data_IF_742225772292
#
_entry.id   IF_742225772292
#
_cell.length_a   1.000
_cell.length_b   1.000
_cell.length_c   1.000
_cell.angle_alpha   90.00
_cell.angle_beta   90.00
_cell.angle_gamma   90.00
#
_symmetry.space_group_name_H-M   'P 1'
#
loop_
_entity.id
_entity.type
_entity.pdbx_description
1 polymer ?
#
# COMPACT_ATOMS: atom_id res chain seq x y z
N UNK A 1 39.28 15.33 -19.27
CA UNK A 1 39.36 14.13 -19.83
C UNK A 1 39.47 13.76 -21.30
N UNK A 2 37.68 13.82 -21.03
CA UNK A 2 36.99 13.47 -23.03
C UNK A 2 38.04 14.31 -23.45
N UNK A 3 37.71 15.98 -23.18
CA UNK A 3 38.69 16.44 -24.03
C UNK A 3 40.18 16.46 -24.36
N UNK A 4 40.69 15.70 -23.60
CA UNK A 4 42.09 15.58 -23.59
C UNK A 4 41.99 14.21 -24.61
N UNK A 5 41.58 13.14 -23.95
CA UNK A 5 41.61 11.93 -25.36
C UNK A 5 41.33 12.35 -26.90
N UNK A 6 40.13 13.31 -27.00
CA UNK A 6 40.00 13.58 -28.09
C UNK A 6 40.86 14.48 -28.85
N UNK A 7 41.96 15.29 -28.18
CA UNK A 7 42.86 15.91 -28.73
C UNK A 7 44.15 15.17 -28.62
N UNK A 8 44.19 13.94 -28.31
CA UNK A 8 45.04 12.99 -28.51
C UNK A 8 45.55 12.27 -29.64
N UNK A 9 43.89 11.86 -29.91
CA UNK A 9 43.99 11.38 -31.24
C UNK A 9 44.63 9.70 -31.15
N UNK A 10 43.66 8.98 -30.25
CA UNK A 10 44.26 7.43 -29.41
C UNK A 10 43.10 6.54 -30.34
N UNK A 11 43.72 5.90 -30.75
CA UNK A 11 43.12 4.91 -31.82
C UNK A 11 41.51 4.29 -30.82
N UNK A 12 40.44 4.15 -31.17
CA UNK A 12 39.17 3.92 -30.27
C UNK A 12 38.77 2.17 -30.04
N UNK A 13 40.19 1.19 -30.78
CA UNK A 13 40.01 -0.23 -30.93
C UNK A 13 40.91 -0.52 -29.89
N UNK A 14 42.00 0.58 -29.31
CA UNK A 14 43.11 -0.12 -28.36
C UNK A 14 42.61 0.39 -27.41
N UNK A 15 43.13 -0.65 -26.52
CA UNK A 15 42.86 -0.89 -24.64
C UNK A 15 43.51 0.05 -24.02
N UNK A 16 43.24 1.30 -23.69
CA UNK A 16 43.79 2.65 -22.93
C UNK A 16 44.59 1.78 -21.33
N UNK A 17 45.72 1.58 -21.51
CA UNK A 17 46.33 1.01 -19.67
C UNK A 17 47.18 2.14 -19.55
N UNK A 18 46.16 3.08 -18.86
CA UNK A 18 46.91 4.41 -18.13
C UNK A 18 46.37 4.37 -16.81
N UNK A 19 47.53 4.21 -15.58
CA UNK A 19 46.84 4.57 -14.32
C UNK A 19 46.73 6.24 -13.87
N UNK A 20 46.95 7.07 -14.59
CA UNK A 20 46.27 8.49 -14.21
C UNK A 20 44.99 8.30 -15.00
N UNK A 21 44.66 7.39 -15.90
CA UNK A 21 43.09 7.15 -16.05
C UNK A 21 42.42 6.93 -15.99
N UNK A 22 43.07 5.21 -15.38
CA UNK A 22 42.19 4.67 -14.29
C UNK A 22 41.81 5.42 -12.73
N UNK A 23 42.42 6.00 -12.22
CA UNK A 23 42.81 6.68 -11.01
C UNK A 23 41.68 7.75 -11.20
N UNK A 24 41.40 8.62 -12.35
CA UNK A 24 40.54 9.64 -12.56
C UNK A 24 39.04 9.03 -12.88
N UNK A 25 38.75 7.91 -13.31
CA UNK A 25 37.82 6.81 -13.65
C UNK A 25 37.43 6.28 -12.12
N UNK A 26 37.91 5.92 -11.46
CA UNK A 26 37.52 5.90 -9.85
C UNK A 26 36.90 7.01 -8.79
N UNK A 27 38.03 8.00 -9.30
CA UNK A 27 37.41 9.33 -8.81
C UNK A 27 36.14 9.83 -9.13
N UNK A 28 35.48 9.29 -10.36
CA UNK A 28 34.37 9.68 -10.87
C UNK A 28 33.60 8.88 -11.00
N UNK A 29 33.58 7.56 -10.67
CA UNK A 29 32.93 7.06 -9.81
C UNK A 29 32.42 7.14 -8.56
N UNK A 30 33.68 7.35 -7.50
CA UNK A 30 33.66 7.50 -6.23
C UNK A 30 32.39 8.83 -6.08
N UNK A 31 32.62 9.99 -7.19
CA UNK A 31 32.19 10.83 -6.85
C UNK A 31 30.33 11.07 -7.50
N UNK A 32 29.93 10.00 -8.27
CA UNK A 32 28.54 9.63 -9.05
C UNK A 32 28.36 9.02 -7.75
N UNK A 33 28.70 7.71 -7.06
CA UNK A 33 28.19 7.28 -5.72
C UNK A 33 28.33 7.56 -4.83
N UNK A 34 28.83 8.92 -4.53
CA UNK A 34 28.52 10.01 -3.33
C UNK A 34 27.22 10.69 -3.93
N UNK A 35 27.12 10.86 -4.91
CA UNK A 35 26.06 11.50 -5.38
C UNK A 35 24.41 10.95 -5.22
N UNK A 36 24.91 9.40 -5.82
CA UNK A 36 23.72 8.68 -5.42
C UNK A 36 23.53 8.55 -4.01
N UNK A 37 24.06 8.48 -3.48
CA UNK A 37 24.22 8.06 -1.80
C UNK A 37 23.23 9.39 -1.03
N UNK A 38 23.80 10.56 -1.57
CA UNK A 38 23.67 11.51 -0.73
C UNK A 38 21.83 12.01 -1.24
N UNK A 39 21.25 11.74 -2.44
CA UNK A 39 20.16 11.63 -2.91
C UNK A 39 19.17 10.51 -2.65
N UNK A 40 19.82 9.69 -1.92
CA UNK A 40 18.78 8.29 -1.64
C UNK A 40 18.49 9.17 -0.13
N UNK A 41 19.92 9.64 0.50
CA UNK A 41 19.83 9.47 1.94
C UNK A 41 18.67 11.00 2.00
N UNK A 42 18.53 12.14 1.14
CA UNK A 42 17.64 13.03 1.41
C UNK A 42 16.09 11.79 1.42
N UNK A 43 16.20 11.35 0.58
CA UNK A 43 14.65 10.37 0.43
C UNK A 43 14.30 9.90 1.54
N UNK A 44 15.17 9.62 2.19
CA UNK A 44 15.09 8.34 3.21
C UNK A 44 14.72 9.13 4.49
N UNK A 45 15.18 10.36 4.45
CA UNK A 45 14.90 11.32 5.48
C UNK A 45 13.29 11.96 5.35
N UNK A 46 12.63 11.98 4.57
CA UNK A 46 11.38 11.82 3.87
C UNK A 46 10.63 11.16 4.73
N UNK A 47 10.39 9.85 4.16
CA UNK A 47 10.55 8.58 4.33
C UNK A 47 10.73 8.42 5.76
N UNK A 48 10.88 8.73 6.47
CA UNK A 48 11.77 8.62 8.05
C UNK A 48 10.18 9.05 8.97
N UNK A 49 10.15 10.25 8.33
CA UNK A 49 9.06 10.88 8.95
C UNK A 49 7.31 10.21 9.01
N UNK A 50 7.38 10.19 7.88
CA UNK A 50 6.03 9.19 7.35
C UNK A 50 6.21 8.02 8.01
N UNK A 51 7.35 6.98 7.94
CA UNK A 51 7.31 5.90 8.73
C UNK A 51 6.87 5.97 10.23
N UNK A 52 7.51 6.90 11.01
CA UNK A 52 6.89 7.26 11.89
C UNK A 52 5.66 7.42 12.51
N UNK A 53 4.89 8.03 11.90
CA UNK A 53 3.54 8.36 11.47
C UNK A 53 2.96 7.01 11.59
N UNK A 54 3.22 6.09 10.80
CA UNK A 54 2.82 4.88 10.20
C UNK A 54 2.39 4.14 11.36
N UNK A 55 4.04 4.01 11.95
CA UNK A 55 3.94 2.92 13.01
C UNK A 55 2.83 3.47 14.09
N UNK A 56 2.52 4.56 14.86
CA UNK A 56 1.79 5.16 15.61
C UNK A 56 0.64 4.78 15.09
N UNK A 57 0.13 4.98 13.86
CA UNK A 57 -0.98 4.59 13.38
C UNK A 57 -1.57 3.17 13.41
N UNK A 58 -0.55 2.56 13.11
CA UNK A 58 -0.38 0.86 12.81
C UNK A 58 -0.78 0.50 13.72
N UNK A 59 0.19 0.65 15.07
CA UNK A 59 0.24 0.25 16.44
C UNK A 59 -1.40 0.48 17.25
N UNK A 60 -2.08 1.99 17.28
CA UNK A 60 -3.15 1.89 17.30
C UNK A 60 -4.45 1.48 16.37
N UNK A 61 -4.44 0.80 15.40
CA UNK A 61 -4.78 0.23 14.73
C UNK A 61 -4.98 -1.32 15.26
N UNK A 62 -3.72 -1.77 15.05
CA UNK A 62 -3.15 -3.40 15.72
C UNK A 62 -4.50 -2.90 17.41
N UNK A 63 -4.39 -2.23 18.02
CA UNK A 63 -4.84 -2.51 19.26
C UNK A 63 -6.36 -2.51 19.52
N UNK A 64 -7.02 -1.70 18.37
CA UNK A 64 -8.31 -1.78 18.11
C UNK A 64 -8.94 -3.33 17.43
N UNK A 65 -7.83 -3.70 16.45
CA UNK A 65 -8.16 -4.98 15.74
C UNK A 65 -8.65 -5.81 16.51
N UNK A 66 -7.19 -6.05 17.28
CA UNK A 66 -6.65 -7.35 18.12
C UNK A 66 -6.98 -7.09 19.38
N UNK A 67 -7.56 -6.03 20.17
CA UNK A 67 -7.97 -5.57 21.83
C UNK A 67 -9.32 -6.51 22.19
N UNK A 68 -9.54 -6.55 23.43
CA UNK A 68 -10.71 -6.92 23.57
C UNK A 68 -11.46 -6.05 24.67
N UNK A 69 -12.64 -6.22 24.83
CA UNK A 69 -13.42 -5.52 24.90
C UNK A 69 -12.72 -3.77 25.97
N UNK A 70 -12.03 -3.94 26.84
CA UNK A 70 -11.78 -3.41 27.76
C UNK A 70 -10.71 -2.87 27.28
N UNK A 71 -9.72 -2.85 26.27
CA UNK A 71 -8.83 -1.99 25.78
C UNK A 71 -9.33 -1.22 24.68
N UNK A 72 -11.14 -1.45 23.88
CA UNK A 72 -11.76 -0.65 23.33
C UNK A 72 -12.40 0.50 24.22
N UNK A 73 -12.85 0.09 25.37
CA UNK A 73 -13.33 1.02 26.55
C UNK A 73 -12.27 2.28 26.96
N UNK A 74 -10.39 1.72 27.48
CA UNK A 74 -9.62 2.10 27.39
C UNK A 74 -9.46 3.47 26.40
N UNK A 75 -9.29 2.68 25.48
CA UNK A 75 -9.08 3.65 24.39
C UNK A 75 -9.92 4.60 24.32
N UNK A 76 -11.27 4.44 24.16
CA UNK A 76 -12.26 5.83 23.80
C UNK A 76 -12.04 6.13 25.27
N UNK A 77 -11.73 6.33 26.10
CA UNK A 77 -11.82 6.97 27.63
C UNK A 77 -10.58 7.44 27.16
N UNK A 78 -9.75 7.27 26.47
CA UNK A 78 -8.29 8.26 26.28
C UNK A 78 -8.62 9.24 24.96
N UNK A 79 -9.83 8.82 24.12
CA UNK A 79 -10.06 9.94 22.96
C UNK A 79 -10.88 10.51 23.62
N UNK A 80 -11.84 10.53 24.57
CA UNK A 80 -13.09 11.49 25.22
C UNK A 80 -12.72 12.18 26.23
N UNK A 81 -11.18 12.04 26.60
CA UNK A 81 -11.02 12.72 27.97
C UNK A 81 -11.29 13.98 28.52
N UNK A 82 -12.23 14.28 29.00
CA UNK A 82 -12.91 15.63 29.19
C UNK A 82 -14.19 15.84 28.25
N UNK A 83 -14.81 15.07 27.46
CA UNK A 83 -15.87 14.87 26.94
C UNK A 83 -16.97 13.94 26.96
N UNK A 84 -17.99 14.66 28.36
CA UNK A 84 -18.49 14.13 29.32
C UNK A 84 -20.12 13.92 28.33
N UNK A 85 -20.18 14.52 26.99
CA UNK A 85 -21.35 14.54 26.50
C UNK A 85 -21.13 13.02 25.58
N UNK A 86 -20.14 12.53 25.23
CA UNK A 86 -19.75 11.14 24.52
C UNK A 86 -19.49 10.46 25.31
N UNK A 87 -19.58 10.90 26.59
CA UNK A 87 -19.01 9.35 27.34
C UNK A 87 -20.74 9.23 27.76
N UNK A 88 -21.91 9.85 28.09
CA UNK A 88 -22.86 9.47 28.16
C UNK A 88 -23.50 9.04 27.38
N UNK A 89 -23.17 9.13 25.99
CA UNK A 89 -23.76 8.99 25.13
C UNK A 89 -23.45 7.25 24.26
N UNK A 90 -22.18 7.30 25.08
CA UNK A 90 -21.85 5.79 24.63
C UNK A 90 -21.80 5.24 25.99
N UNK A 91 -22.63 5.15 26.97
CA UNK A 91 -23.33 4.34 28.22
C UNK A 91 -24.44 4.56 27.96
N UNK A 92 -25.10 5.47 27.55
CA UNK A 92 -26.64 5.01 27.31
C UNK A 92 -26.67 4.09 25.59
N UNK A 93 -25.73 4.07 24.22
CA UNK A 93 -25.75 3.09 23.68
C UNK A 93 -25.57 1.74 24.07
N UNK A 94 -24.33 1.23 25.51
CA UNK A 94 -23.96 0.22 25.88
C UNK A 94 -24.98 -0.31 26.61
N UNK A 95 -26.24 0.19 27.00
CA UNK A 95 -27.20 -0.01 28.10
C UNK A 95 -28.62 -1.03 26.69
N UNK A 96 -28.86 0.33 25.85
CA UNK A 96 -29.75 0.04 24.40
C UNK A 96 -29.67 -1.52 23.89
N UNK A 97 -28.12 -1.38 23.33
CA UNK A 97 -27.20 -2.75 22.94
C UNK A 97 -26.98 -3.93 23.89
N UNK A 98 -26.89 -4.60 22.52
CA UNK A 98 -26.22 -6.34 23.16
C UNK A 98 -24.89 -5.90 23.46
N UNK A 99 -24.32 -6.35 23.96
CA UNK A 99 -22.73 -5.78 24.61
C UNK A 99 -22.02 -6.32 23.47
N UNK A 100 -21.95 -7.33 23.11
CA UNK A 100 -21.33 -7.80 21.45
C UNK A 100 -21.59 -7.11 20.53
N UNK A 101 -22.81 -6.87 20.05
CA UNK A 101 -23.09 -6.15 18.62
C UNK A 101 -22.45 -4.80 19.00
N UNK A 102 -23.00 -4.09 20.02
CA UNK A 102 -21.90 -2.47 20.50
C UNK A 102 -20.63 -2.79 20.41
N UNK A 103 -19.63 -2.89 20.80
CA UNK A 103 -18.43 -3.21 20.50
C UNK A 103 -17.81 -3.91 19.26
N UNK A 104 -18.43 -4.58 18.01
CA UNK A 104 -18.58 -5.12 17.19
C UNK A 104 -18.74 -3.55 16.31
N UNK A 105 -19.47 -3.17 16.28
CA UNK A 105 -19.94 -1.93 15.73
C UNK A 105 -19.19 -0.39 15.82
N UNK A 106 -18.71 -0.82 17.15
CA UNK A 106 -17.81 0.60 17.30
C UNK A 106 -16.18 -0.06 16.94
N UNK A 107 -16.11 -1.19 16.94
CA UNK A 107 -14.51 -1.40 16.36
C UNK A 107 -14.37 -1.35 15.14
N UNK A 108 -16.05 -1.25 14.37
CA UNK A 108 -15.83 -1.46 12.89
C UNK A 108 -15.39 0.02 12.41
N UNK A 109 -16.75 0.78 13.21
CA UNK A 109 -16.20 2.55 12.94
C UNK A 109 -14.51 2.90 13.55
N UNK A 110 -14.51 2.65 14.95
CA UNK A 110 -13.04 2.98 15.00
C UNK A 110 -12.34 3.06 13.69
N UNK A 111 -11.94 1.62 13.31
CA UNK A 111 -10.61 1.04 12.64
C UNK A 111 -11.27 1.59 10.89
N UNK A 112 -12.56 1.87 10.66
CA UNK A 112 -13.21 2.82 9.38
C UNK A 112 -12.43 4.41 9.61
N UNK A 113 -12.88 4.87 10.55
CA UNK A 113 -12.32 6.30 10.32
C UNK A 113 -10.86 6.81 10.44
N UNK A 114 -10.07 5.64 11.03
CA UNK A 114 -8.40 5.51 11.15
C UNK A 114 -8.12 5.30 10.01
N UNK A 115 -8.73 4.40 9.16
CA UNK A 115 -7.90 4.11 8.11
C UNK A 115 -8.59 5.35 6.79
N UNK A 116 -9.64 5.55 6.69
CA UNK A 116 -10.39 6.70 6.05
C UNK A 116 -9.02 7.56 5.98
N UNK A 117 -8.94 8.50 7.36
CA UNK A 117 -8.48 9.76 7.69
C UNK A 117 -6.82 9.71 7.09
N UNK A 118 -6.04 8.44 7.28
CA UNK A 118 -4.95 7.77 7.04
C UNK A 118 -4.37 7.67 5.67
N UNK A 119 -5.39 7.45 4.82
CA UNK A 119 -5.27 7.22 3.26
C UNK A 119 -5.15 8.87 2.86
N UNK A 120 -6.52 9.43 3.38
CA UNK A 120 -6.40 10.81 3.01
C UNK A 120 -4.65 11.63 3.39
N UNK A 121 -4.07 11.49 4.61
CA UNK A 121 -3.34 12.07 5.15
C UNK A 121 -1.73 11.60 4.51
N UNK A 122 -1.59 10.36 3.95
CA UNK A 122 -0.90 9.87 2.84
C UNK A 122 -0.77 10.84 1.43
N UNK A 123 -1.97 11.03 1.21
CA UNK A 123 -2.24 12.06 -0.28
C UNK A 123 -1.57 13.08 0.33
N UNK A 124 -2.23 13.79 1.59
CA UNK A 124 -1.74 15.29 1.38
C UNK A 124 -0.40 15.55 2.17
N UNK A 125 0.19 14.27 2.32
CA UNK A 125 1.47 14.20 2.98
C UNK A 125 2.42 14.35 1.45
N UNK A 126 1.68 13.55 0.64
CA UNK A 126 2.92 13.20 -1.17
C UNK A 126 2.47 15.05 -1.80
N UNK A 127 1.47 15.58 -1.51
CA UNK A 127 1.63 16.42 -1.89
C UNK A 127 2.04 17.56 -1.13
N UNK A 128 2.41 17.74 0.23
CA UNK A 128 3.06 18.30 1.00
C UNK A 128 4.51 18.66 0.32
N UNK A 129 4.97 16.89 0.36
CA UNK A 129 6.34 17.10 0.04
C UNK A 129 6.94 17.61 -1.25
N UNK A 130 5.96 17.62 -2.09
CA UNK A 130 6.21 18.49 -3.85
C UNK A 130 5.87 19.65 -3.65
N UNK A 131 5.62 20.23 -2.46
CA UNK A 131 5.25 21.87 -2.24
C UNK A 131 6.06 22.29 -1.67
N UNK A 132 6.99 21.56 -0.80
CA UNK A 132 8.15 22.32 0.03
C UNK A 132 9.45 22.48 -0.75
N UNK A 133 9.59 21.76 -2.16
CA UNK A 133 10.72 22.06 -2.52
C UNK A 133 10.16 23.51 -3.03
N UNK A 134 9.22 23.68 -3.53
CA UNK A 134 8.87 25.51 -3.89
C UNK A 134 9.31 26.63 -2.99
N UNK A 135 8.98 25.66 -1.76
CA UNK A 135 9.81 26.90 -0.24
C UNK A 135 11.12 27.20 0.14
N UNK A 136 11.62 25.98 -0.77
CA UNK A 136 13.67 26.44 -0.96
C UNK A 136 13.97 27.75 -1.47
N UNK A 137 12.65 28.01 -2.29
CA UNK A 137 13.13 29.73 -2.47
C UNK A 137 13.42 30.54 -1.88
N UNK A 138 12.76 30.48 -0.57
CA UNK A 138 12.75 31.61 0.76
C UNK A 138 14.19 31.17 1.44
N UNK A 139 15.07 30.75 1.30
CA UNK A 139 16.12 30.24 1.98
C UNK A 139 16.18 29.51 3.28
N UNK A 140 14.70 28.86 3.70
CA UNK A 140 14.40 27.46 4.01
C UNK A 140 14.70 26.15 3.56
N UNK A 141 15.42 25.21 4.92
CA UNK A 141 15.12 23.87 4.57
C UNK A 141 14.34 23.30 4.16
N UNK A 142 13.87 22.81 2.92
CA UNK A 142 12.95 21.91 2.67
C UNK A 142 12.53 20.74 3.46
N UNK A 143 12.91 20.12 3.94
CA UNK A 143 13.18 19.24 5.32
C UNK A 143 12.24 19.46 6.32
N UNK A 144 13.20 20.75 6.76
CA UNK A 144 12.72 20.92 8.03
C UNK A 144 11.18 21.64 8.15
N UNK A 145 11.17 22.29 7.07
CA UNK A 145 9.67 22.84 6.91
C UNK A 145 8.39 21.44 6.34
N UNK A 146 8.61 20.91 5.81
CA UNK A 146 8.15 19.68 5.23
C UNK A 146 7.87 18.45 7.05
N UNK A 147 8.74 18.69 7.93
CA UNK A 147 8.77 17.93 9.45
C UNK A 147 7.55 18.61 10.25
N UNK A 148 8.06 19.90 9.97
CA UNK A 148 6.93 20.59 11.09
C UNK A 148 5.55 20.90 10.01
N UNK A 149 5.19 20.65 8.99
CA UNK A 149 4.02 20.91 8.68
C UNK A 149 3.02 19.60 8.26
N UNK A 150 4.08 17.96 7.82
CA UNK A 150 3.42 17.03 8.65
C UNK A 150 3.29 16.40 10.05
N UNK A 151 3.94 17.18 10.91
CA UNK A 151 3.66 17.13 12.43
C UNK A 151 2.18 17.77 12.59
N UNK A 152 2.18 18.84 11.88
CA UNK A 152 0.98 20.16 11.85
C UNK A 152 -0.58 19.04 11.59
N UNK A 153 -0.38 18.46 10.08
CA UNK A 153 -1.14 17.72 9.67
C UNK A 153 -1.32 16.54 10.17
N UNK A 154 -0.35 16.06 10.84
CA UNK A 154 -0.71 14.53 11.32
C UNK A 154 -1.47 14.84 12.67
N UNK A 155 -1.05 15.59 13.55
CA UNK A 155 -1.66 16.41 14.64
C UNK A 155 -3.39 16.78 14.70
N UNK A 156 -3.93 17.46 13.54
CA UNK A 156 -5.01 17.85 12.77
C UNK A 156 -6.05 16.86 12.42
N UNK A 157 -5.13 15.53 11.82
CA UNK A 157 -6.14 14.10 11.38
C UNK A 157 -6.22 13.49 12.71
N UNK A 158 -5.09 13.37 13.84
CA UNK A 158 -5.48 12.65 14.93
C UNK A 158 -7.03 13.46 15.82
N UNK A 159 -7.31 15.08 15.59
CA UNK A 159 -7.80 15.40 15.94
C UNK A 159 -9.82 15.53 14.94
N UNK A 160 -9.38 15.05 14.22
CA UNK A 160 -10.35 15.29 12.65
C UNK A 160 -10.98 13.67 13.48
N UNK A 161 -10.48 12.97 13.25
CA UNK A 161 -10.27 11.49 13.52
C UNK A 161 -11.84 11.40 15.40
N UNK A 162 -11.10 12.16 15.88
CA UNK A 162 -11.93 11.68 17.27
C UNK A 162 -13.26 12.79 16.70
N UNK A 163 -12.72 14.08 16.15
CA UNK A 163 -14.48 14.41 16.20
C UNK A 163 -15.67 13.66 15.22
N UNK A 164 -14.87 12.95 14.27
CA UNK A 164 -15.43 11.89 13.42
C UNK A 164 -16.30 11.23 14.34
N UNK A 165 -15.39 10.40 14.81
CA UNK A 165 -16.15 9.34 16.04
C UNK A 165 -16.97 9.83 16.25
N UNK A 166 -16.80 10.96 17.40
CA UNK A 166 -18.09 11.75 18.25
C UNK A 166 -18.77 11.93 17.42
N UNK A 167 -19.01 12.38 16.01
CA UNK A 167 -20.30 12.47 15.20
C UNK A 167 -21.25 11.08 15.21
N UNK A 168 -20.07 10.13 15.12
CA UNK A 168 -20.95 9.29 13.87
C UNK A 168 -21.16 8.04 15.47
N UNK A 169 -21.04 8.45 16.59
CA UNK A 169 -21.13 7.45 17.30
C UNK A 169 -22.55 7.22 18.01
N UNK A 170 -23.48 8.29 18.36
CA UNK A 170 -25.22 8.70 18.46
C UNK A 170 -25.52 7.78 17.33
N UNK A 171 -25.50 7.78 16.11
CA UNK A 171 -25.64 7.27 14.90
C UNK A 171 -25.53 6.24 14.77
N UNK A 172 -24.89 5.24 15.77
CA UNK A 172 -24.48 3.83 15.82
C UNK A 172 -25.67 3.13 16.45
N UNK A 173 -26.67 2.30 15.41
CA UNK A 173 -28.39 1.77 15.31
C UNK A 173 -27.88 0.10 15.72
N UNK A 174 -28.86 -0.07 15.92
CA UNK A 174 -29.18 -1.79 15.73
C UNK A 174 -29.31 -1.66 14.06
N UNK A 175 -28.73 -2.11 13.22
CA UNK A 175 -28.91 -2.35 11.89
C UNK A 175 -28.54 -1.05 10.67
N UNK A 176 -27.76 -0.44 11.12
CA UNK A 176 -27.07 0.22 9.90
C UNK A 176 -26.43 -0.75 9.55
N UNK A 177 -25.21 -1.40 10.43
CA UNK A 177 -24.41 -2.36 10.11
C UNK A 177 -25.02 -3.42 9.77
N UNK A 178 -25.88 -4.36 10.00
CA UNK A 178 -26.60 -5.54 9.46
C UNK A 178 -27.09 -5.07 7.74
N UNK A 179 -27.73 -4.11 7.73
CA UNK A 179 -27.66 -3.82 6.41
C UNK A 179 -27.04 -3.37 5.45
N UNK A 180 -25.25 -2.85 6.42
CA UNK A 180 -24.35 -2.16 5.06
C UNK A 180 -23.77 -3.56 4.78
N UNK A 181 -23.61 -4.72 5.93
CA UNK A 181 -23.08 -6.08 5.53
C UNK A 181 -24.02 -6.91 4.18
N UNK A 182 -25.57 -6.94 4.97
CA UNK A 182 -26.22 -7.57 3.50
C UNK A 182 -26.01 -7.24 2.27
N UNK A 183 -25.75 -5.71 2.24
CA UNK A 183 -25.77 -4.89 0.99
C UNK A 183 -24.27 -4.80 0.46
N UNK A 184 -23.32 -5.44 1.21
CA UNK A 184 -21.87 -5.37 0.26
C UNK A 184 -21.79 -6.96 0.59
N UNK A 185 -22.01 -8.03 1.02
CA UNK A 185 -22.64 -9.44 0.58
C UNK A 185 -23.56 -9.70 -0.62
N UNK A 186 -24.36 -8.47 -0.77
CA UNK A 186 -25.23 -8.96 -2.42
C UNK A 186 -24.11 -7.99 -3.15
N UNK A 187 -23.74 -7.07 -3.19
CA UNK A 187 -22.60 -6.24 -4.14
C UNK A 187 -21.68 -7.43 -4.05
N UNK A 188 -20.79 -8.28 -3.64
CA UNK A 188 -19.99 -9.12 -3.56
C UNK A 188 -20.72 -9.98 -4.48
N UNK A 189 -21.93 -10.60 -4.20
CA UNK A 189 -22.51 -11.56 -4.64
C UNK A 189 -22.81 -11.02 -6.36
N UNK A 190 -23.52 -9.55 -6.31
CA UNK A 190 -23.46 -9.15 -7.70
C UNK A 190 -22.22 -9.57 -8.59
N UNK A 191 -21.31 -8.69 -8.10
CA UNK A 191 -19.85 -8.67 -8.76
C UNK A 191 -19.23 -10.05 -9.20
N UNK A 192 -19.63 -11.53 -8.33
CA UNK A 192 -18.79 -12.51 -8.68
C UNK A 192 -20.49 -13.29 -9.69
N UNK A 193 -21.89 -12.30 -9.85
CA UNK A 193 -22.41 -12.84 -11.04
C UNK A 193 -21.68 -12.37 -12.59
N UNK A 194 -21.42 -11.13 -12.16
CA UNK A 194 -20.97 -10.11 -13.36
C UNK A 194 -19.71 -10.93 -13.66
N UNK A 195 -18.39 -11.07 -12.82
CA UNK A 195 -17.60 -11.70 -12.90
C UNK A 195 -17.51 -13.03 -13.20
N UNK A 196 -18.81 -13.67 -12.69
CA UNK A 196 -19.47 -15.10 -13.64
C UNK A 196 -20.38 -15.35 -14.44
N UNK A 197 -19.91 -15.20 -15.24
CA UNK A 197 -20.77 -15.41 -16.72
C UNK A 197 -21.77 -17.10 -16.41
N UNK A 198 -22.41 -16.67 -16.65
CA UNK A 198 -23.55 -17.80 -16.90
C UNK A 198 -23.42 -18.44 -18.18
N UNK A 199 -22.79 -19.63 -18.37
CA UNK A 199 -22.88 -20.17 -19.18
C UNK A 199 -23.59 -21.40 -18.97
N UNK A 200 -25.16 -20.75 -19.15
CA UNK A 200 -26.34 -21.83 -19.58
C UNK A 200 -27.18 -21.13 -20.71
N UNK A 201 -26.62 -22.12 -21.89
CA UNK A 201 -27.56 -22.36 -22.47
C UNK A 201 -26.71 -23.50 -23.89
N UNK A 202 -27.43 -24.51 -24.04
CA UNK A 202 -27.39 -25.74 -25.46
C UNK A 202 -25.90 -25.87 -26.20
N UNK A 203 -25.99 -27.40 -25.38
CA UNK A 203 -24.83 -28.42 -26.19
C UNK A 203 -25.44 -28.12 -27.81
N UNK A 204 -24.52 -27.44 -28.37
CA UNK A 204 -23.18 -27.86 -29.44
C UNK A 204 -22.46 -26.47 -29.87
N UNK A 205 -20.90 -26.76 -29.27
CA UNK A 205 -20.25 -26.28 -30.15
C UNK A 205 -18.84 -25.45 -29.09
N UNK A 206 -17.81 -26.45 -29.21
CA UNK A 206 -16.16 -25.86 -29.01
C UNK A 206 -15.72 -25.05 -28.07
N UNK A 207 -15.59 -26.62 -26.76
CA UNK A 207 -15.01 -26.53 -26.08
C UNK A 207 -13.42 -26.10 -26.32
N UNK A 208 -13.03 -25.06 -26.43
CA UNK A 208 -11.31 -25.04 -26.60
C UNK A 208 -10.91 -24.72 -24.92
N UNK A 209 -11.07 -25.68 -24.59
CA UNK A 209 -10.04 -26.57 -23.23
C UNK A 209 -9.01 -26.53 -23.75
N UNK A 210 -7.94 -26.23 -23.14
CA UNK A 210 -6.35 -26.41 -23.49
C UNK A 210 -6.02 -27.63 -22.86
N UNK A 211 -6.36 -29.17 -23.62
CA UNK A 211 -6.29 -30.16 -23.20
C UNK A 211 -5.08 -30.51 -22.75
N UNK A 212 -4.47 -30.82 -21.28
CA UNK A 212 -3.51 -30.98 -20.92
C UNK A 212 -2.98 -32.65 -21.83
N UNK A 213 -2.33 -32.60 -22.65
CA UNK A 213 -1.55 -33.67 -23.35
C UNK A 213 -0.59 -34.49 -22.21
N UNK A 214 -0.80 -35.83 -22.18
CA UNK A 214 -0.37 -36.94 -21.25
C UNK A 214 0.29 -37.85 -22.13
N UNK A 215 1.41 -38.12 -21.31
CA UNK A 215 2.39 -39.11 -22.49
C UNK A 215 1.58 -40.48 -22.16
N UNK A 216 2.45 -41.70 -22.99
CA UNK A 216 1.76 -43.17 -22.77
C UNK A 216 1.92 -43.52 -21.15
N UNK A 217 2.46 -42.78 -20.20
CA UNK A 217 2.37 -43.10 -18.79
C UNK A 217 1.87 -42.84 -18.16
N UNK A 218 0.57 -41.24 -18.47
CA UNK A 218 -0.14 -40.60 -17.92
C UNK A 218 0.21 -39.34 -17.48
N UNK A 219 1.87 -39.08 -17.42
CA UNK A 219 2.27 -37.73 -17.30
C UNK A 219 2.17 -36.41 -18.12
N UNK A 220 1.87 -35.31 -17.06
CA UNK A 220 1.47 -34.52 -18.05
C UNK A 220 2.69 -33.28 -18.66
N UNK A 221 3.03 -33.53 -20.08
CA UNK A 221 3.89 -33.11 -20.71
C UNK A 221 3.90 -31.56 -20.32
N UNK A 222 4.80 -31.27 -20.41
CA UNK A 222 5.52 -29.56 -20.09
C UNK A 222 5.88 -29.16 -21.59
N UNK A 223 5.61 -27.79 -21.61
CA UNK A 223 6.16 -27.08 -22.48
C UNK A 223 7.60 -27.42 -23.76
N UNK A 224 8.47 -28.02 -22.45
CA UNK A 224 9.76 -28.33 -23.36
C UNK A 224 10.03 -29.60 -23.69
N UNK A 225 9.06 -30.53 -22.86
CA UNK A 225 9.58 -32.09 -23.28
C UNK A 225 9.13 -32.73 -24.67
N UNK A 226 9.72 -34.11 -25.12
CA UNK A 226 9.64 -34.62 -26.44
C UNK A 226 8.16 -35.10 -26.48
N UNK A 227 7.49 -33.98 -27.66
CA UNK A 227 6.71 -34.27 -27.97
C UNK A 227 5.86 -35.81 -28.72
N UNK A 228 4.63 -36.18 -27.73
CA UNK A 228 4.37 -37.46 -28.28
C UNK A 228 3.66 -38.52 -29.14
N UNK A 229 3.80 -37.14 -30.39
CA UNK A 229 3.56 -37.46 -32.02
C UNK A 229 4.54 -38.71 -32.77
N UNK A 230 5.59 -38.57 -31.85
CA UNK A 230 6.71 -39.52 -32.54
C UNK A 230 7.92 -38.53 -33.08
N UNK A 231 7.61 -37.28 -33.18
CA UNK A 231 8.31 -36.14 -34.38
C UNK A 231 9.58 -35.79 -33.78
N UNK A 232 10.76 -36.29 -32.16
CA UNK A 232 11.33 -36.52 -31.59
C UNK A 232 11.69 -34.25 -31.37
N UNK A 233 11.08 -34.06 -31.44
CA UNK A 233 11.09 -32.08 -31.36
C UNK A 233 10.55 -31.94 -30.18
N UNK A 234 10.44 -30.81 -29.06
CA UNK A 234 9.61 -30.32 -28.10
C UNK A 234 8.50 -29.72 -28.53
N UNK A 235 7.43 -29.98 -27.72
CA UNK A 235 6.18 -30.10 -27.77
C UNK A 235 5.82 -28.75 -28.24
N UNK A 236 6.57 -27.78 -27.89
CA UNK A 236 5.91 -26.19 -28.11
C UNK A 236 6.38 -26.15 -29.42
N UNK A 237 6.99 -26.65 -30.16
CA UNK A 237 7.64 -26.98 -31.40
C UNK A 237 6.84 -27.94 -32.27
N UNK A 238 6.23 -28.36 -32.12
CA UNK A 238 5.26 -29.21 -32.39
C UNK A 238 3.85 -29.13 -32.31
N UNK A 239 3.39 -30.11 -31.46
CA UNK A 239 1.74 -30.12 -31.26
C UNK A 239 0.90 -28.98 -30.44
N UNK A 240 2.06 -28.11 -29.77
CA UNK A 240 1.56 -27.07 -28.76
C UNK A 240 2.30 -25.86 -29.09
N UNK A 241 1.77 -25.61 -30.55
CA UNK A 241 1.53 -24.21 -30.84
C UNK A 241 0.64 -23.68 -31.16
#
# INVERSE_FOLDING_TARGET
>A
IKKMMGRFGIAEDEPIQNYLITRSLEKAQEKIEGFNFDARKHVLEYDDILNHQRKIVYERRRKILLGDKKAIEEKLAEMFEGDEEVKKILDDKKTLLREDEFYSALRRLLLQAIDMFWVEHLEIMDYTRSSVNLRAYGQRDPLVEYKKEGLRLFKEMEFAIIEEIARLVPHIGVGMFVKEEEKLKEMEKKAVLIGGGENKTDNNSANISSKSVTNEDGDKIGRNDPCVCGSGKKYKKCCGK
#
